data_IF_499223882547
#
_entry.id   IF_499223882547
#
_cell.length_a   1.000
_cell.length_b   1.000
_cell.length_c   1.000
_cell.angle_alpha   90.00
_cell.angle_beta   90.00
_cell.angle_gamma   90.00
#
_symmetry.space_group_name_H-M   'P 1'
#
loop_
_entity.id
_entity.type
_entity.pdbx_description
1 polymer ?
#
# COMPACT_ATOMS: atom_id res chain seq x y z
N UNK A 1 24.25 -47.06 -60.04
CA UNK A 1 25.35 -46.75 -59.31
C UNK A 1 25.27 -45.13 -58.88
N UNK A 2 25.18 -44.65 -57.65
CA UNK A 2 25.05 -43.17 -57.38
C UNK A 2 23.69 -42.44 -57.64
N UNK A 3 23.71 -41.31 -56.29
CA UNK A 3 23.26 -41.02 -55.45
C UNK A 3 22.76 -40.68 -54.91
N UNK A 4 21.81 -40.30 -53.70
CA UNK A 4 21.48 -39.54 -52.49
C UNK A 4 21.06 -38.28 -53.09
N UNK A 5 20.22 -37.99 -53.02
CA UNK A 5 19.57 -35.83 -52.87
C UNK A 5 19.58 -35.76 -51.23
N UNK A 6 20.88 -34.95 -50.99
CA UNK A 6 20.91 -34.50 -49.89
C UNK A 6 19.60 -32.96 -49.79
N UNK A 7 18.35 -33.65 -49.00
CA UNK A 7 17.60 -32.69 -48.45
C UNK A 7 18.85 -31.71 -46.74
N UNK A 8 19.06 -30.41 -47.31
CA UNK A 8 18.78 -29.32 -46.49
C UNK A 8 18.34 -28.65 -45.81
N UNK A 9 17.44 -29.30 -44.96
CA UNK A 9 16.35 -28.19 -43.97
C UNK A 9 16.93 -27.81 -42.73
N UNK A 10 17.56 -26.18 -43.26
CA UNK A 10 17.56 -25.36 -41.90
C UNK A 10 16.20 -24.69 -41.84
N UNK A 11 16.20 -24.67 -40.46
CA UNK A 11 15.24 -24.50 -39.78
C UNK A 11 15.53 -23.64 -38.48
N UNK A 12 15.36 -22.08 -39.57
CA UNK A 12 15.68 -21.26 -38.60
C UNK A 12 14.81 -20.61 -37.66
N UNK A 13 14.80 -21.40 -36.29
CA UNK A 13 14.23 -21.05 -35.27
C UNK A 13 14.47 -19.37 -34.90
N UNK A 14 13.44 -18.28 -35.71
CA UNK A 14 13.55 -17.09 -34.92
C UNK A 14 12.57 -17.41 -33.58
N UNK A 15 12.65 -17.60 -32.01
CA UNK A 15 12.28 -16.94 -30.96
C UNK A 15 11.75 -15.62 -31.05
N UNK A 16 11.34 -15.30 -31.94
CA UNK A 16 9.95 -13.88 -31.46
C UNK A 16 9.43 -13.63 -30.32
N UNK A 17 10.70 -13.38 -29.33
CA UNK A 17 10.46 -12.81 -28.18
C UNK A 17 10.12 -11.57 -27.68
N UNK A 18 8.84 -11.44 -28.59
CA UNK A 18 7.89 -10.67 -28.08
C UNK A 18 7.50 -10.34 -26.45
N UNK A 19 8.73 -9.36 -26.04
CA UNK A 19 8.48 -9.47 -24.25
C UNK A 19 7.53 -8.15 -24.04
N UNK A 20 6.29 -8.49 -23.84
CA UNK A 20 4.72 -7.94 -23.68
C UNK A 20 5.34 -7.15 -22.19
N UNK A 21 5.60 -5.63 -22.41
CA UNK A 21 5.57 -4.55 -21.56
C UNK A 21 4.01 -5.31 -20.88
N UNK A 22 4.03 -5.69 -19.58
CA UNK A 22 3.49 -5.50 -18.60
C UNK A 22 3.24 -3.87 -18.28
N UNK A 23 2.85 -2.83 -18.86
CA UNK A 23 2.27 -1.84 -17.91
C UNK A 23 1.57 -2.51 -16.74
N UNK A 24 1.97 -1.75 -15.39
CA UNK A 24 1.35 -1.80 -14.48
C UNK A 24 0.79 -1.00 -14.56
N UNK A 25 -0.71 -1.14 -14.67
CA UNK A 25 -1.59 0.41 -14.72
C UNK A 25 -1.24 1.06 -13.21
N UNK A 26 -0.98 2.10 -12.99
CA UNK A 26 -0.98 2.96 -12.00
C UNK A 26 -2.18 3.21 -11.41
N UNK A 27 -2.49 2.58 -10.77
CA UNK A 27 -4.29 2.41 -9.74
C UNK A 27 -4.20 4.02 -9.32
N UNK A 28 -5.28 4.71 -10.05
CA UNK A 28 -5.39 6.01 -9.74
C UNK A 28 -5.18 6.07 -8.39
N UNK A 29 -4.47 6.85 -7.95
CA UNK A 29 -4.18 7.14 -6.54
C UNK A 29 -5.18 8.37 -6.05
N UNK A 30 -6.48 7.72 -5.83
CA UNK A 30 -7.11 8.59 -5.03
C UNK A 30 -6.85 9.53 -3.70
N UNK A 31 -6.96 10.64 -3.80
CA UNK A 31 -6.46 11.61 -3.19
C UNK A 31 -7.53 11.91 -1.92
N UNK A 32 -7.47 10.88 -1.21
CA UNK A 32 -8.52 10.78 0.45
C UNK A 32 -7.91 11.94 0.97
N UNK A 33 -8.76 12.69 1.95
CA UNK A 33 -8.91 13.78 2.75
C UNK A 33 -8.82 12.65 4.51
N UNK A 34 -7.57 12.90 5.39
CA UNK A 34 -7.64 11.96 6.21
C UNK A 34 -7.73 13.66 7.37
N UNK A 35 -8.36 14.91 6.66
CA UNK A 35 -8.18 15.59 8.27
C UNK A 35 -6.52 16.19 8.52
N UNK A 36 -6.65 17.01 9.10
CA UNK A 36 -5.69 18.02 9.92
C UNK A 36 -5.70 17.62 11.19
N UNK A 37 -5.15 16.65 11.69
CA UNK A 37 -4.85 16.63 13.45
C UNK A 37 -3.67 16.42 13.68
N UNK A 38 -2.80 17.02 15.25
CA UNK A 38 -1.27 16.09 16.00
C UNK A 38 -0.52 17.28 14.88
N UNK A 39 -0.68 18.58 13.47
CA UNK A 39 -0.17 19.02 13.00
C UNK A 39 1.14 19.77 13.90
N UNK A 40 0.65 20.45 15.25
CA UNK A 40 1.54 20.89 16.37
C UNK A 40 2.49 20.07 17.03
N UNK A 41 2.32 18.61 16.79
CA UNK A 41 3.27 17.57 17.67
C UNK A 41 4.36 17.34 16.47
N UNK A 42 5.42 16.97 17.14
CA UNK A 42 6.63 16.29 16.70
C UNK A 42 6.54 14.86 16.11
N UNK A 43 7.42 14.99 14.78
CA UNK A 43 7.10 13.48 14.12
C UNK A 43 8.52 13.11 14.57
N UNK A 44 7.80 11.76 15.20
CA UNK A 44 8.84 11.10 16.11
C UNK A 44 9.24 9.95 14.60
N UNK A 45 8.42 9.11 13.87
CA UNK A 45 9.02 8.48 12.62
C UNK A 45 8.03 8.55 11.55
N UNK A 46 8.54 8.28 10.65
CA UNK A 46 8.08 8.29 9.30
C UNK A 46 8.09 7.02 8.86
N UNK A 47 7.22 6.07 8.21
CA UNK A 47 6.47 5.35 7.39
C UNK A 47 5.96 5.70 6.09
N UNK A 48 7.02 4.39 5.03
CA UNK A 48 6.70 4.53 3.98
C UNK A 48 6.09 3.37 3.31
N UNK A 49 4.98 3.22 2.37
CA UNK A 49 4.87 2.53 1.87
C UNK A 49 4.52 0.81 2.23
N UNK A 50 4.10 0.60 3.51
CA UNK A 50 3.51 -0.86 4.42
C UNK A 50 2.54 -1.30 4.14
N UNK A 51 2.17 -2.75 4.10
CA UNK A 51 0.84 -3.02 4.08
C UNK A 51 0.22 -2.89 5.37
N UNK A 52 -0.94 -3.19 5.28
CA UNK A 52 -2.42 -3.19 6.55
C UNK A 52 -3.36 -3.30 6.45
N UNK A 53 -3.92 -3.15 7.42
CA UNK A 53 -5.72 -2.69 7.21
C UNK A 53 -6.07 -1.63 7.88
N UNK A 54 -7.30 -1.13 8.07
CA UNK A 54 -7.84 -0.22 7.69
C UNK A 54 -8.64 -1.06 9.00
N UNK A 55 -8.71 -1.05 10.53
CA UNK A 55 -9.25 -1.05 11.81
C UNK A 55 -10.39 -0.51 12.31
N UNK A 56 -11.62 -1.18 13.04
CA UNK A 56 -12.69 -0.46 13.91
C UNK A 56 -11.89 -0.52 15.23
N UNK A 57 -11.69 0.45 16.15
CA UNK A 57 -11.50 0.67 17.41
C UNK A 57 -12.48 0.48 18.25
N UNK A 58 -13.59 1.69 17.83
CA UNK A 58 -14.76 1.68 18.33
C UNK A 58 -15.53 2.06 17.93
N UNK A 59 -16.85 2.33 18.09
CA UNK A 59 -18.13 3.02 16.65
C UNK A 59 -17.49 4.46 16.56
N UNK A 60 -16.44 5.51 16.59
CA UNK A 60 -16.21 6.67 16.63
C UNK A 60 -14.70 6.70 16.13
N UNK A 61 -14.15 5.29 16.15
CA UNK A 61 -12.21 5.72 16.43
C UNK A 61 -12.14 4.45 14.88
N UNK A 62 -11.19 4.90 14.04
CA UNK A 62 -10.87 4.23 13.05
C UNK A 62 -9.40 4.40 13.32
N UNK A 63 -8.80 3.10 12.84
CA UNK A 63 -6.92 3.09 12.77
C UNK A 63 -6.93 2.09 11.52
N UNK A 64 -5.44 2.65 11.26
CA UNK A 64 -4.68 1.50 10.47
C UNK A 64 -3.76 0.78 11.18
N UNK A 65 -3.29 -0.17 10.90
CA UNK A 65 -2.79 -1.99 11.81
C UNK A 65 -1.50 -1.85 10.88
N UNK A 66 -0.09 -2.15 11.06
CA UNK A 66 0.41 -2.40 9.80
C UNK A 66 0.40 -4.19 10.00
N UNK A 67 0.67 -4.89 8.85
CA UNK A 67 0.84 -6.06 8.83
C UNK A 67 2.42 -6.63 9.68
N UNK A 68 1.85 -7.48 10.61
CA UNK A 68 2.97 -8.05 11.69
C UNK A 68 3.31 -7.36 12.87
N UNK A 69 2.86 -6.21 12.65
CA UNK A 69 2.99 -5.28 13.98
C UNK A 69 2.13 -5.25 15.12
N UNK A 70 1.56 -5.01 16.09
CA UNK A 70 1.00 -4.87 17.45
C UNK A 70 0.82 -3.48 17.50
N UNK A 71 0.95 -2.53 16.95
CA UNK A 71 0.68 -1.30 16.68
C UNK A 71 -0.48 -0.68 15.73
N UNK A 72 -1.33 0.60 16.37
CA UNK A 72 -2.46 1.39 15.77
C UNK A 72 -2.19 2.82 15.23
N UNK A 73 -2.47 3.22 14.70
CA UNK A 73 -2.08 4.54 14.22
C UNK A 73 -3.54 5.06 13.76
N UNK A 74 -3.74 5.91 14.63
CA UNK A 74 -5.37 6.49 14.75
C UNK A 74 -5.16 7.70 13.42
N UNK A 75 -6.68 7.49 13.12
CA UNK A 75 -6.54 8.38 12.10
C UNK A 75 -7.81 9.88 12.86
N UNK A 76 -7.21 10.92 12.22
CA UNK A 76 -8.07 12.17 12.15
C UNK A 76 -9.21 12.20 11.81
N UNK A 77 -9.63 11.94 10.94
CA UNK A 77 -11.00 11.50 10.00
C UNK A 77 -10.62 10.71 9.14
N UNK A 78 -11.92 9.57 8.95
CA UNK A 78 -11.46 8.75 7.54
C UNK A 78 -12.67 8.57 7.05
N UNK A 79 -12.23 8.98 5.47
CA UNK A 79 -13.79 8.54 3.81
C UNK A 79 -14.50 7.57 4.33
N UNK A 80 -15.93 7.75 3.98
CA UNK A 80 -17.20 7.15 3.80
C UNK A 80 -16.43 5.30 3.50
N UNK A 81 -15.99 6.33 2.14
CA UNK A 81 -15.71 5.29 1.37
C UNK A 81 -14.33 3.92 2.03
N UNK A 82 -13.82 4.44 2.92
CA UNK A 82 -12.49 3.71 3.98
C UNK A 82 -13.09 3.31 5.03
N UNK A 83 -14.40 3.11 5.55
CA UNK A 83 -14.77 2.73 6.55
C UNK A 83 -15.82 1.25 6.50
N UNK A 84 -14.60 0.55 5.97
CA UNK A 84 -14.47 -1.26 6.23
C UNK A 84 -13.33 -1.59 7.06
N UNK A 85 -14.05 -2.40 7.37
CA UNK A 85 -13.15 -3.04 8.62
C UNK A 85 -12.38 -3.79 7.96
N UNK A 86 -11.03 -4.46 8.34
CA UNK A 86 -10.44 -5.19 7.47
C UNK A 86 -10.01 -5.33 6.49
N UNK A 87 -10.11 -3.82 5.81
CA UNK A 87 -9.83 -3.17 4.02
C UNK A 87 -8.05 -3.37 4.34
N UNK A 88 -7.92 -4.35 3.36
CA UNK A 88 -6.37 -4.30 2.73
C UNK A 88 -5.98 -2.87 2.42
N UNK A 89 -4.84 -2.54 2.90
CA UNK A 89 -4.57 -1.35 2.38
C UNK A 89 -2.73 -0.93 2.21
N UNK A 90 -2.07 -0.46 1.64
CA UNK A 90 -0.98 0.03 1.64
C UNK A 90 -0.97 1.76 1.88
N UNK A 91 -0.03 2.00 3.10
CA UNK A 91 0.23 3.38 3.19
C UNK A 91 1.35 3.94 3.96
N UNK A 92 1.32 5.40 4.08
CA UNK A 92 2.85 5.94 3.99
C UNK A 92 2.06 7.33 5.19
N UNK A 93 2.52 7.88 6.25
CA UNK A 93 2.73 8.55 7.03
C UNK A 93 3.78 9.17 7.97
N UNK A 94 3.31 10.00 8.58
CA UNK A 94 4.13 10.39 9.97
C UNK A 94 3.11 9.98 11.43
N UNK A 95 4.37 9.59 11.97
CA UNK A 95 3.81 9.11 13.45
C UNK A 95 4.02 10.34 14.19
N UNK A 96 2.87 10.48 15.05
CA UNK A 96 3.26 11.83 15.92
C UNK A 96 3.41 11.31 17.41
N UNK A 97 4.34 12.37 18.22
CA UNK A 97 4.87 11.80 19.54
C UNK A 97 3.95 12.02 20.65
N UNK A 98 3.45 11.51 21.39
CA UNK A 98 2.46 11.01 22.20
C UNK A 98 2.90 12.10 23.81
N UNK A 99 2.53 12.73 24.12
CA UNK A 99 2.42 13.54 25.56
C UNK A 99 3.00 12.41 26.24
N UNK A 100 4.34 12.35 27.22
CA UNK A 100 4.48 11.45 28.62
C UNK A 100 2.99 11.34 29.49
N UNK A 101 1.87 12.00 29.42
CA UNK A 101 0.78 12.34 30.21
C UNK A 101 -0.60 11.65 29.96
N UNK A 102 -0.36 11.21 28.42
CA UNK A 102 -1.64 10.76 27.76
C UNK A 102 -1.71 9.14 27.31
N UNK A 103 -2.89 9.06 27.72
CA UNK A 103 -3.30 7.46 26.95
C UNK A 103 -4.61 7.43 25.83
N UNK A 104 -3.52 7.04 25.20
CA UNK A 104 -4.20 6.79 23.63
C UNK A 104 -4.41 5.31 22.93
N UNK A 105 -6.12 5.46 22.69
CA UNK A 105 -5.73 3.88 22.42
C UNK A 105 -5.26 3.80 21.04
N UNK A 106 -4.65 4.73 20.08
CA UNK A 106 -3.99 4.38 18.90
C UNK A 106 -2.83 5.58 19.26
N UNK A 107 -1.48 5.42 18.29
CA UNK A 107 -0.62 6.38 18.06
C UNK A 107 -1.08 7.45 17.25
N UNK A 108 -0.92 8.86 17.35
CA UNK A 108 -1.69 9.95 16.77
C UNK A 108 -0.40 9.71 15.21
N UNK A 109 -1.01 9.80 14.25
CA UNK A 109 -0.29 9.59 12.98
C UNK A 109 -0.93 10.56 11.66
N UNK A 110 -0.47 11.34 10.96
CA UNK A 110 -0.57 11.81 9.73
C UNK A 110 -0.33 11.31 8.52
N UNK A 111 -1.51 10.84 8.12
CA UNK A 111 -1.79 10.19 6.88
C UNK A 111 -1.11 10.70 5.50
N UNK A 112 0.06 10.45 4.56
CA UNK A 112 0.58 11.12 3.90
C UNK A 112 0.53 10.51 2.38
N UNK A 113 -0.28 8.96 2.32
CA UNK A 113 -0.28 8.68 1.09
C UNK A 113 -1.42 6.76 1.75
N UNK A 114 -2.00 6.60 1.22
CA UNK A 114 -2.91 5.64 1.13
C UNK A 114 -3.84 5.19 -0.07
N UNK A 115 -3.48 3.58 -0.09
CA UNK A 115 -3.79 2.84 -1.85
C UNK A 115 -4.32 1.59 -0.96
N UNK A 116 -5.66 1.40 -1.93
CA UNK A 116 -6.35 0.06 -1.48
C UNK A 116 -5.48 -1.23 -2.12
N UNK A 117 -5.46 -2.00 -1.13
CA UNK A 117 -4.82 -3.16 -1.87
C UNK A 117 -5.79 -4.27 -1.94
N UNK A 118 -6.25 -4.90 -3.34
CA UNK A 118 -7.20 -5.90 -3.86
C UNK A 118 -6.78 -7.08 -3.43
#
# INVERSE_FOLDING_TARGET
>A
MKNIFTIAILLSVSVSGCFAQQETKSKNKMKYNFGTCHDERETVKKIENIKGAIIKINDALWALKPDGENVRYGLCEIPEELKKENMSITFSGEVKKINPNERMAAAPFKVTSLTITK
#
